data_IF_410629731276
#
_entry.id   IF_410629731276
#
_cell.length_a   1.000
_cell.length_b   1.000
_cell.length_c   1.000
_cell.angle_alpha   90.00
_cell.angle_beta   90.00
_cell.angle_gamma   90.00
#
_symmetry.space_group_name_H-M   'P 1'
#
loop_
_entity.id
_entity.type
_entity.pdbx_description
1 polymer ?
#
# COMPACT_ATOMS: atom_id res chain seq x y z
N UNK A 1 -15.15 -3.66 -3.10
CA UNK A 1 -13.96 -4.74 -2.64
C UNK A 1 -12.73 -4.39 -3.27
N UNK A 2 -12.60 -5.33 -4.65
CA UNK A 2 -10.76 -4.99 -4.76
C UNK A 2 -10.28 -4.31 -5.48
N UNK A 3 -11.59 -3.17 -5.91
CA UNK A 3 -11.07 -1.65 -6.67
C UNK A 3 -10.78 -0.87 -5.51
N UNK A 4 -11.10 -0.93 -4.31
CA UNK A 4 -11.28 -0.41 -3.45
C UNK A 4 -9.56 -0.47 -2.36
N UNK A 5 -9.43 -2.06 -2.35
CA UNK A 5 -8.75 -2.38 -1.68
C UNK A 5 -7.40 -1.66 -2.66
N UNK A 6 -7.69 -1.83 -4.35
CA UNK A 6 -6.10 -1.00 -5.10
C UNK A 6 -6.25 0.46 -4.80
N UNK A 7 -7.27 1.28 -4.34
CA UNK A 7 -6.95 2.32 -4.10
C UNK A 7 -6.30 2.50 -2.79
N UNK A 8 -6.73 1.87 -1.96
CA UNK A 8 -6.05 1.98 -0.32
C UNK A 8 -4.45 1.88 -0.69
N UNK A 9 -3.87 0.66 -1.24
CA UNK A 9 -2.59 0.12 -1.65
C UNK A 9 -2.08 1.37 -2.18
N UNK A 10 -2.80 2.17 -2.83
CA UNK A 10 -2.03 3.24 -4.05
C UNK A 10 -1.81 4.20 -3.16
N UNK A 11 -2.89 5.17 -2.11
CA UNK A 11 -2.77 5.84 -1.29
C UNK A 11 -1.90 5.32 -0.08
N UNK A 12 -1.64 4.25 0.41
CA UNK A 12 -1.14 4.09 1.91
C UNK A 12 0.54 3.75 1.09
N UNK A 13 0.95 3.17 -0.13
CA UNK A 13 2.14 2.97 -0.78
C UNK A 13 2.81 4.97 -1.60
N UNK A 14 1.99 5.86 -1.76
CA UNK A 14 2.12 6.82 -2.00
C UNK A 14 2.83 7.46 -0.45
N UNK A 15 2.01 7.42 0.46
CA UNK A 15 2.16 8.47 1.37
C UNK A 15 3.16 7.28 2.47
N UNK A 16 3.60 5.99 1.96
CA UNK A 16 4.85 5.54 2.44
C UNK A 16 6.18 6.23 1.94
N UNK A 17 5.77 5.93 0.79
CA UNK A 17 6.59 6.84 -0.33
C UNK A 17 7.34 8.07 0.40
N UNK A 18 6.33 9.15 0.36
CA UNK A 18 6.60 10.56 0.72
C UNK A 18 7.40 10.43 2.56
N UNK A 19 6.99 9.69 3.42
CA UNK A 19 7.42 9.34 4.24
C UNK A 19 8.77 9.15 4.10
N UNK A 20 9.01 7.71 3.43
CA UNK A 20 10.45 7.46 3.29
C UNK A 20 11.62 8.54 2.43
N UNK A 21 10.94 9.13 1.76
CA UNK A 21 11.61 10.13 1.70
C UNK A 21 11.69 11.50 2.44
N UNK A 22 11.25 11.86 3.37
CA UNK A 22 11.16 12.62 4.45
C UNK A 22 11.99 12.30 5.72
N UNK A 23 12.21 10.97 6.16
CA UNK A 23 12.90 10.70 6.81
C UNK A 23 13.94 10.40 6.19
N UNK A 24 14.68 9.85 5.01
CA UNK A 24 15.84 9.70 4.26
C UNK A 24 16.17 11.63 4.53
N UNK A 25 15.42 12.26 4.44
CA UNK A 25 16.48 13.50 4.44
C UNK A 25 16.75 13.88 6.24
N UNK A 26 15.81 13.86 6.75
CA UNK A 26 16.22 13.66 8.52
C UNK A 26 17.39 12.93 8.60
N UNK A 27 17.72 11.90 7.99
CA UNK A 27 18.90 11.37 8.11
C UNK A 27 20.26 11.35 8.04
N UNK A 28 19.48 12.07 6.66
CA UNK A 28 20.29 12.43 5.84
C UNK A 28 21.73 14.05 6.46
N UNK A 29 20.66 14.67 7.20
CA UNK A 29 20.90 16.02 7.66
C UNK A 29 21.76 15.56 9.32
N UNK A 30 21.67 14.38 9.87
CA UNK A 30 22.57 13.78 11.00
C UNK A 30 23.89 13.13 10.36
N UNK A 31 23.58 12.28 9.61
CA UNK A 31 24.74 11.44 9.03
C UNK A 31 25.36 11.81 7.68
N UNK A 32 25.25 12.50 7.19
CA UNK A 32 25.64 13.68 6.14
C UNK A 32 27.00 13.61 5.92
N UNK A 33 27.66 13.99 7.37
CA UNK A 33 28.86 14.42 7.25
C UNK A 33 29.85 13.12 7.51
N UNK A 34 29.49 12.25 7.86
CA UNK A 34 30.09 10.72 8.11
C UNK A 34 30.16 10.45 6.97
N UNK A 35 29.64 10.87 5.65
CA UNK A 35 30.37 9.86 4.57
C UNK A 35 29.35 8.84 4.12
N UNK A 36 28.25 8.35 5.10
CA UNK A 36 27.12 7.75 4.52
C UNK A 36 25.70 9.06 4.00
N UNK A 37 25.31 8.25 2.96
CA UNK A 37 24.06 9.45 2.58
C UNK A 37 23.06 8.22 2.07
N UNK A 38 21.74 8.46 2.72
CA UNK A 38 20.65 7.42 1.88
C UNK A 38 20.47 8.48 1.14
N UNK A 39 19.88 7.92 -0.14
CA UNK A 39 19.91 7.65 -1.63
C UNK A 39 18.38 6.52 -1.49
N UNK A 40 17.35 6.69 -2.26
CA UNK A 40 16.36 6.02 -2.14
C UNK A 40 16.29 5.90 -4.10
N UNK A 41 17.01 5.00 -4.63
CA UNK A 41 16.30 5.13 -6.14
C UNK A 41 14.87 4.79 -6.75
N UNK A 42 14.90 5.46 -7.87
CA UNK A 42 13.47 5.54 -8.25
C UNK A 42 12.88 4.48 -8.45
N UNK A 43 13.47 3.08 -8.92
CA UNK A 43 12.89 1.74 -8.97
C UNK A 43 12.63 1.03 -7.76
N UNK A 44 12.96 1.60 -6.41
CA UNK A 44 12.84 0.87 -5.16
C UNK A 44 11.41 1.85 -4.81
N UNK A 45 11.41 2.84 -5.36
CA UNK A 45 9.74 3.85 -4.84
C UNK A 45 9.19 3.31 -6.13
N UNK A 46 9.11 2.89 -6.76
CA UNK A 46 8.02 2.86 -8.28
C UNK A 46 7.73 1.02 -7.72
N UNK A 47 9.05 0.10 -7.28
CA UNK A 47 8.56 -1.14 -6.77
C UNK A 47 7.61 -1.10 -5.41
N UNK A 48 8.18 -0.55 -4.61
CA UNK A 48 7.49 -0.35 -2.98
C UNK A 48 5.64 -0.01 -3.38
N UNK A 49 5.11 1.14 -4.46
CA UNK A 49 3.93 1.41 -4.84
C UNK A 49 2.93 0.10 -5.25
N UNK A 50 4.28 -0.37 -6.55
CA UNK A 50 3.38 -1.67 -7.04
C UNK A 50 2.91 -2.89 -6.58
N UNK A 51 4.04 -3.36 -5.28
CA UNK A 51 3.77 -4.01 -3.91
C UNK A 51 2.90 -3.71 -2.75
N UNK A 52 3.06 -2.46 -2.47
CA UNK A 52 1.83 -2.32 -1.55
C UNK A 52 0.17 -2.23 -2.18
N UNK A 53 0.01 -2.02 -3.51
CA UNK A 53 -0.93 -2.30 -4.20
C UNK A 53 -1.41 -3.60 -4.23
N UNK A 54 -0.94 -4.39 -4.21
CA UNK A 54 -0.79 -6.28 -4.79
C UNK A 54 -1.12 -6.85 -3.26
N UNK A 55 -0.41 -6.17 -2.26
CA UNK A 55 -0.52 -6.68 -1.36
C UNK A 55 -1.89 -6.23 -0.75
N UNK A 56 -2.59 -5.35 -0.42
CA UNK A 56 -3.42 -4.51 -0.20
C UNK A 56 -4.68 -5.19 -1.14
N UNK A 57 -4.73 -5.50 -2.38
CA UNK A 57 -5.58 -6.42 -3.63
C UNK A 57 -5.49 -7.67 -2.89
N UNK A 58 -4.35 -8.47 -2.51
CA UNK A 58 -4.92 -10.07 -2.25
C UNK A 58 -5.09 -9.94 -0.85
N UNK A 59 -4.95 -9.19 0.03
CA UNK A 59 -5.94 -9.08 1.67
C UNK A 59 -7.25 -8.82 1.24
N UNK A 60 -8.31 -7.95 0.14
CA UNK A 60 -8.98 -7.44 -0.28
C UNK A 60 -9.82 -8.84 -0.99
N UNK A 61 -9.00 -9.77 -1.47
CA UNK A 61 -9.44 -10.60 -2.15
C UNK A 61 -10.54 -11.50 -1.53
N UNK A 62 -10.19 -12.20 -0.17
CA UNK A 62 -10.94 -13.00 0.54
C UNK A 62 -11.95 -12.74 0.80
N UNK A 63 -12.09 -11.57 1.23
CA UNK A 63 -13.78 -11.10 1.64
C UNK A 63 -14.72 -10.52 0.29
N UNK A 64 -13.68 -10.66 -0.92
CA UNK A 64 -14.29 -10.51 -1.95
C UNK A 64 -14.97 -11.47 -2.39
N UNK A 65 -14.26 -12.59 -2.36
CA UNK A 65 -14.81 -13.69 -2.61
C UNK A 65 -16.22 -14.54 -1.57
N UNK A 66 -15.73 -14.22 -0.23
CA UNK A 66 -16.91 -14.94 0.69
C UNK A 66 -18.08 -13.70 0.21
N UNK A 67 -18.19 -12.40 -0.17
CA UNK A 67 -19.51 -11.62 -0.39
C UNK A 67 -20.09 -12.25 -1.88
N UNK A 68 -19.04 -12.44 -3.00
CA UNK A 68 -19.75 -13.13 -4.15
C UNK A 68 -20.73 -14.49 -4.38
N UNK A 69 -20.33 -15.11 -2.93
CA UNK A 69 -20.48 -16.43 -2.61
C UNK A 69 -22.18 -16.39 -1.92
N UNK A 70 -22.34 -15.08 -1.20
CA UNK A 70 -23.59 -14.85 -0.48
C UNK A 70 -25.33 -14.76 -1.95
N UNK A 71 -25.59 -16.00 -1.69
CA UNK A 71 -27.33 -15.72 -2.01
C UNK A 71 -27.76 -14.34 -1.85
N UNK A 72 -28.40 -13.84 -2.79
CA UNK A 72 -29.27 -12.62 -2.78
C UNK A 72 -30.36 -12.72 -2.15
N UNK A 73 -31.23 -14.29 -2.42
CA UNK A 73 -32.40 -14.75 -1.53
C UNK A 73 -31.64 -14.52 0.00
N UNK A 74 -30.59 -14.98 0.84
CA UNK A 74 -30.50 -15.15 2.10
C UNK A 74 -29.86 -13.89 2.49
N UNK A 75 -29.70 -12.92 1.64
CA UNK A 75 -29.35 -11.56 2.16
C UNK A 75 -30.87 -10.82 2.15
N UNK A 76 -31.40 -11.35 1.44
CA UNK A 76 -32.64 -10.56 1.73
C UNK A 76 -33.93 -10.84 2.83
N UNK A 77 -33.49 -12.11 3.14
CA UNK A 77 -34.01 -12.63 4.05
C UNK A 77 -33.72 -12.60 5.34
N UNK A 78 -32.26 -11.94 5.54
CA UNK A 78 -31.59 -11.96 7.17
C UNK A 78 -31.32 -9.97 7.00
N UNK A 79 -32.31 -9.18 6.20
CA UNK A 79 -32.84 -7.88 6.38
C UNK A 79 -34.21 -7.80 7.86
#
# INVERSE_FOLDING_TARGET
>A
FLSEAAFIGLFGGALGICLSFGLSAVINMFVGQSGFKSIIPAYLAIGSLVFSIMVAMISGLYPAIRAMRLSPLTAIRSE
#
